data_IF_668914758994
#
_entry.id   IF_668914758994
#
_cell.length_a   1.000
_cell.length_b   1.000
_cell.length_c   1.000
_cell.angle_alpha   90.00
_cell.angle_beta   90.00
_cell.angle_gamma   90.00
#
_symmetry.space_group_name_H-M   'P 1'
#
loop_
_entity.id
_entity.type
_entity.pdbx_description
1 polymer ?
#
# COMPACT_ATOMS: atom_id res chain seq x y z
N UNK A 1 24.52 -5.94 1.07
CA UNK A 1 25.30 -5.74 2.18
C UNK A 1 23.97 -6.48 3.11
N UNK A 2 24.68 -7.51 3.79
CA UNK A 2 23.14 -8.57 5.01
C UNK A 2 22.20 -6.86 5.58
N UNK A 3 21.20 -7.18 5.55
CA UNK A 3 19.75 -6.86 6.12
C UNK A 3 20.08 -7.24 7.22
N UNK A 4 20.25 -6.25 8.42
CA UNK A 4 20.26 -6.34 10.09
C UNK A 4 18.42 -6.31 10.67
N UNK A 5 18.50 -4.87 10.28
CA UNK A 5 17.60 -4.05 10.96
C UNK A 5 16.20 -2.91 10.05
N UNK A 6 14.93 -2.79 10.46
CA UNK A 6 14.50 -2.24 9.82
C UNK A 6 13.52 -1.47 10.78
N UNK A 7 13.53 -0.10 10.17
CA UNK A 7 12.44 0.71 10.29
C UNK A 7 11.13 0.60 9.91
N UNK A 8 9.90 0.59 10.79
CA UNK A 8 8.51 0.84 10.50
C UNK A 8 7.49 2.22 10.34
N UNK A 9 7.89 2.89 9.19
CA UNK A 9 6.95 3.93 9.06
C UNK A 9 5.81 3.82 8.93
N UNK A 10 4.58 4.02 10.21
CA UNK A 10 3.34 4.20 9.96
C UNK A 10 2.83 2.73 11.41
N UNK A 11 2.12 2.60 12.05
CA UNK A 11 1.46 1.72 12.59
C UNK A 11 0.42 1.47 12.18
N UNK A 12 -0.19 1.43 10.96
CA UNK A 12 -1.19 0.94 10.32
C UNK A 12 -1.09 -0.64 10.64
N UNK A 13 -2.35 -1.32 9.62
CA UNK A 13 -2.05 -2.45 9.74
C UNK A 13 -1.19 -3.20 9.19
N UNK A 14 -0.48 -2.79 8.17
CA UNK A 14 0.29 -3.42 7.50
C UNK A 14 1.46 -3.09 8.13
N UNK A 15 2.13 -1.64 8.75
CA UNK A 15 2.99 -1.69 9.94
C UNK A 15 3.12 -2.51 11.04
N UNK A 16 2.26 -2.36 11.66
CA UNK A 16 1.68 -4.00 13.03
C UNK A 16 2.18 -5.41 11.97
N UNK A 17 1.32 -5.53 10.97
CA UNK A 17 1.96 -7.14 10.73
C UNK A 17 3.57 -7.13 10.36
N UNK A 18 3.88 -6.39 9.22
CA UNK A 18 5.23 -6.84 9.07
C UNK A 18 6.17 -6.46 10.27
N UNK A 19 6.51 -5.21 11.23
CA UNK A 19 7.23 -5.05 12.10
C UNK A 19 6.70 -6.52 13.19
N UNK A 20 5.83 -6.44 13.68
CA UNK A 20 5.47 -7.69 14.80
C UNK A 20 6.33 -9.71 14.03
N UNK A 21 5.99 -9.53 12.72
CA UNK A 21 6.21 -10.88 11.76
C UNK A 21 8.42 -10.67 12.41
N UNK A 22 8.37 -9.41 12.46
CA UNK A 22 10.07 -9.09 12.04
C UNK A 22 10.63 -9.09 13.56
N UNK A 23 9.99 -8.80 14.25
CA UNK A 23 10.11 -8.86 16.04
C UNK A 23 10.15 -10.24 16.27
N UNK A 24 8.88 -10.93 16.14
CA UNK A 24 8.79 -12.41 16.29
C UNK A 24 9.64 -12.93 15.73
N UNK A 25 10.45 -13.26 14.54
CA UNK A 25 10.89 -14.34 13.90
C UNK A 25 12.68 -13.63 14.17
N UNK A 26 12.93 -12.49 14.25
CA UNK A 26 14.09 -12.38 14.06
C UNK A 26 15.07 -11.74 15.37
N UNK A 27 13.93 -10.93 16.06
CA UNK A 27 14.17 -9.97 17.50
C UNK A 27 14.07 -8.82 17.86
N UNK A 28 13.51 -7.96 18.31
CA UNK A 28 13.99 -7.12 19.09
C UNK A 28 14.68 -5.89 18.88
N UNK A 29 16.00 -6.46 18.35
CA UNK A 29 17.10 -5.39 17.61
C UNK A 29 16.81 -5.40 15.89
N UNK A 30 15.90 -6.40 15.49
CA UNK A 30 15.76 -5.99 14.05
C UNK A 30 14.22 -5.56 13.37
N UNK A 31 14.04 -4.18 13.91
CA UNK A 31 12.79 -3.76 14.01
C UNK A 31 12.85 -2.98 15.04
N UNK A 32 12.41 -1.81 14.40
CA UNK A 32 11.75 -0.14 15.11
C UNK A 32 10.80 0.48 14.42
N UNK A 33 9.94 0.74 15.21
CA UNK A 33 8.44 1.87 15.01
C UNK A 33 8.94 3.41 15.04
N UNK A 34 9.18 4.22 13.63
CA UNK A 34 9.59 5.10 14.22
C UNK A 34 8.38 5.80 13.81
N UNK A 35 8.39 7.37 14.84
CA UNK A 35 7.18 7.78 15.25
C UNK A 35 7.96 9.13 15.94
N UNK A 36 6.79 10.31 15.36
CA UNK A 36 6.61 11.98 15.51
C UNK A 36 6.59 12.07 17.06
N UNK A 37 7.19 13.08 17.81
CA UNK A 37 7.06 13.09 19.30
C UNK A 37 5.60 12.99 19.97
N UNK A 38 4.37 13.07 19.34
CA UNK A 38 2.86 13.49 19.44
C UNK A 38 2.47 11.58 19.86
N UNK A 39 2.84 10.76 18.25
CA UNK A 39 2.53 9.94 18.69
C UNK A 39 3.72 8.46 19.22
N UNK A 40 4.93 9.21 19.90
CA UNK A 40 5.55 8.95 20.54
C UNK A 40 4.97 8.27 21.54
N UNK A 41 4.22 9.72 22.45
CA UNK A 41 3.62 10.04 23.71
C UNK A 41 2.67 8.92 23.86
N UNK A 42 1.69 9.28 22.76
CA UNK A 42 0.92 8.42 22.61
C UNK A 42 0.66 7.02 22.66
N UNK A 43 1.87 6.61 22.14
CA UNK A 43 2.22 5.28 21.70
C UNK A 43 2.77 4.28 22.88
N UNK A 44 3.34 5.06 23.91
CA UNK A 44 4.72 4.67 24.42
C UNK A 44 3.78 3.93 25.89
N UNK A 45 2.42 4.61 26.20
CA UNK A 45 1.68 3.69 27.27
C UNK A 45 0.57 2.93 27.05
N UNK A 46 0.39 2.24 25.45
CA UNK A 46 -0.54 1.09 24.93
C UNK A 46 -0.02 0.25 24.85
N UNK A 47 -0.73 -0.99 24.61
CA UNK A 47 -0.59 -2.23 24.49
C UNK A 47 -1.31 -2.79 23.96
N UNK A 48 -0.56 -3.52 22.69
CA UNK A 48 -0.95 -3.48 21.33
C UNK A 48 -1.34 -5.32 20.97
N UNK A 49 -2.10 -5.59 20.23
CA UNK A 49 -1.97 -7.16 20.24
C UNK A 49 -2.35 -7.43 18.37
N UNK A 50 -1.76 -8.61 18.47
CA UNK A 50 -1.96 -9.24 17.10
C UNK A 50 -2.68 -10.51 17.39
N UNK A 51 -3.67 -10.91 17.01
CA UNK A 51 -4.64 -11.99 16.95
C UNK A 51 -4.74 -12.42 18.19
N UNK A 52 -5.12 -11.06 19.51
CA UNK A 52 -5.43 -11.82 20.66
C UNK A 52 -3.99 -11.67 21.43
N UNK A 53 -2.93 -12.17 21.18
CA UNK A 53 -1.39 -11.98 21.36
C UNK A 53 -1.32 -10.59 22.19
N UNK A 54 -0.76 -10.03 23.16
CA UNK A 54 -0.10 -9.15 23.37
C UNK A 54 1.03 -9.16 22.70
N UNK A 55 2.07 -8.31 22.17
CA UNK A 55 3.10 -8.01 21.51
C UNK A 55 3.81 -6.52 21.53
N UNK A 56 5.06 -6.78 22.06
CA UNK A 56 5.89 -5.65 22.53
C UNK A 56 6.49 -4.90 21.53
N UNK A 57 6.06 -3.88 20.75
CA UNK A 57 6.49 -2.84 20.14
C UNK A 57 7.46 -1.86 19.89
N UNK A 58 8.83 -2.26 19.51
CA UNK A 58 9.96 -1.02 19.75
C UNK A 58 9.90 -0.10 18.93
N UNK A 59 10.14 1.37 19.89
CA UNK A 59 9.51 2.41 19.19
C UNK A 59 10.77 3.19 19.81
N UNK A 60 10.94 4.36 19.04
CA UNK A 60 12.00 5.43 18.75
C UNK A 60 11.42 6.18 18.03
N UNK A 61 11.84 7.54 18.79
CA UNK A 61 11.72 9.05 18.57
C UNK A 61 12.33 9.38 16.75
N UNK A 62 11.73 10.17 16.04
CA UNK A 62 12.44 10.18 14.56
C UNK A 62 13.56 11.25 14.64
N UNK A 63 13.59 11.85 15.95
CA UNK A 63 14.80 12.85 16.12
C UNK A 63 16.05 11.79 16.50
N UNK A 64 15.79 10.64 17.24
CA UNK A 64 16.72 10.14 18.22
C UNK A 64 17.11 9.31 16.92
N UNK A 65 16.54 8.51 15.97
CA UNK A 65 16.48 7.84 14.83
C UNK A 65 18.10 7.68 14.26
N UNK A 66 18.32 6.57 14.01
CA UNK A 66 19.27 6.70 13.38
C UNK A 66 19.34 5.39 11.71
N UNK A 67 20.12 5.26 11.09
CA UNK A 67 20.29 4.99 9.86
C UNK A 67 19.94 3.39 9.89
N UNK A 68 18.96 2.80 9.09
CA UNK A 68 18.33 1.54 9.47
C UNK A 68 18.91 1.23 7.62
N UNK A 69 19.29 -0.15 7.93
CA UNK A 69 18.99 -1.18 6.40
C UNK A 69 18.25 -1.15 5.70
N UNK A 70 16.76 -1.31 6.05
CA UNK A 70 16.02 -1.92 5.42
C UNK A 70 14.88 -0.24 6.07
N UNK A 71 13.92 0.39 5.20
CA UNK A 71 12.87 1.46 5.66
C UNK A 71 11.39 0.79 5.15
N UNK A 72 10.78 0.53 5.71
CA UNK A 72 9.37 0.06 5.41
C UNK A 72 8.05 1.59 5.74
N UNK A 73 7.99 1.72 4.60
CA UNK A 73 6.46 2.92 4.27
C UNK A 73 5.28 2.15 4.18
N UNK A 74 4.61 2.07 5.68
CA UNK A 74 3.66 1.75 5.59
C UNK A 74 1.95 2.60 6.34
N UNK A 75 2.29 3.73 5.56
CA UNK A 75 1.17 4.64 6.09
C UNK A 75 0.27 4.94 5.11
N UNK A 76 -1.04 5.71 5.49
CA UNK A 76 -1.79 6.43 4.85
C UNK A 76 -1.84 7.33 3.65
N UNK A 77 -2.11 7.35 2.39
CA UNK A 77 -1.78 8.53 1.56
C UNK A 77 -1.37 9.63 1.91
N UNK A 78 -2.27 10.16 2.64
CA UNK A 78 -2.47 11.78 3.29
C UNK A 78 -1.49 11.78 4.27
N UNK A 79 -0.82 10.97 4.74
CA UNK A 79 0.49 10.98 5.78
C UNK A 79 1.57 10.83 5.31
N UNK A 80 1.78 10.87 4.04
CA UNK A 80 3.23 10.52 3.12
C UNK A 80 4.07 11.24 3.26
N UNK A 81 3.48 12.55 3.30
CA UNK A 81 4.51 13.73 3.32
C UNK A 81 5.07 13.85 4.56
N UNK A 82 4.22 14.17 6.17
CA UNK A 82 4.57 13.92 7.21
C UNK A 82 5.63 12.39 7.78
N UNK A 83 4.91 11.36 6.96
CA UNK A 83 6.17 10.24 7.01
C UNK A 83 7.53 10.39 6.60
N UNK A 84 7.59 11.48 5.30
CA UNK A 84 8.88 11.34 4.66
C UNK A 84 10.03 12.41 6.02
N UNK A 85 9.30 13.14 6.58
CA UNK A 85 9.63 13.94 7.34
C UNK A 85 10.29 12.80 8.73
N UNK A 86 9.15 11.93 9.16
CA UNK A 86 9.38 11.12 10.60
C UNK A 86 10.39 10.57 9.86
N UNK A 87 10.90 9.97 8.96
CA UNK A 87 12.02 8.77 8.27
C UNK A 87 13.30 9.43 7.67
N UNK A 88 13.36 10.73 7.95
CA UNK A 88 15.04 11.49 7.65
C UNK A 88 15.76 10.99 8.39
N UNK A 89 16.07 10.33 9.54
CA UNK A 89 17.41 10.50 10.35
C UNK A 89 17.52 8.57 10.62
N UNK A 90 16.68 8.36 9.59
CA UNK A 90 16.54 6.20 8.97
C UNK A 90 17.09 6.18 7.77
N UNK A 91 17.54 7.22 6.74
CA UNK A 91 17.85 6.96 5.65
C UNK A 91 19.36 6.90 5.79
N UNK A 92 20.08 6.71 5.44
CA UNK A 92 21.57 6.44 5.15
C UNK A 92 22.28 6.31 4.01
N UNK A 93 23.19 6.22 3.82
CA UNK A 93 24.28 6.23 2.14
C UNK A 93 23.63 4.79 1.87
N UNK A 94 23.50 3.67 2.77
CA UNK A 94 23.10 1.92 2.09
C UNK A 94 21.50 2.04 2.62
N UNK A 95 20.95 2.57 2.87
CA UNK A 95 19.48 2.08 3.58
C UNK A 95 18.71 1.78 2.18
N UNK A 96 17.79 0.87 2.39
CA UNK A 96 16.99 0.21 1.07
C UNK A 96 15.22 0.68 1.35
N UNK A 97 14.80 1.39 0.92
CA UNK A 97 13.87 2.04 1.49
C UNK A 97 12.70 0.73 0.21
N UNK A 98 11.17 0.49 1.18
CA UNK A 98 10.40 -0.21 0.13
C UNK A 98 9.05 0.81 0.45
N UNK A 99 7.85 0.55 -0.21
CA UNK A 99 6.78 1.03 0.10
C UNK A 99 5.54 0.10 -0.11
N UNK A 100 4.72 -0.37 0.75
CA UNK A 100 3.80 -1.60 1.01
C UNK A 100 2.00 -0.46 0.98
N UNK A 101 2.43 0.68 0.69
CA UNK A 101 1.21 1.32 0.80
C UNK A 101 0.39 1.10 -1.13
N UNK A 102 -1.20 1.20 -0.97
CA UNK A 102 -1.37 0.54 -1.90
C UNK A 102 -1.24 2.27 -3.07
N UNK A 103 -1.60 1.65 -4.57
CA UNK A 103 -1.42 3.14 -5.24
C UNK A 103 0.03 3.10 -6.26
N UNK A 104 0.42 4.17 -7.05
CA UNK A 104 1.77 4.01 -8.39
C UNK A 104 2.32 4.94 -8.05
N UNK A 105 2.38 5.96 -6.93
CA UNK A 105 3.14 7.15 -6.82
C UNK A 105 3.71 7.27 -5.46
N UNK A 106 3.81 6.74 -4.52
CA UNK A 106 4.32 6.52 -3.71
C UNK A 106 5.86 6.49 -3.66
N UNK A 107 6.19 5.53 -4.59
CA UNK A 107 7.98 5.39 -4.60
C UNK A 107 8.45 6.16 -5.82
N UNK A 108 7.72 7.40 -6.31
CA UNK A 108 8.36 8.36 -7.20
C UNK A 108 7.99 9.78 -6.21
N UNK A 109 7.01 9.84 -5.28
CA UNK A 109 7.63 11.14 -3.97
C UNK A 109 8.99 9.96 -3.40
N UNK A 110 8.76 9.63 -2.74
CA UNK A 110 10.03 8.82 -1.83
C UNK A 110 11.22 8.83 -2.63
N UNK A 111 11.50 8.73 -4.04
CA UNK A 111 12.67 8.70 -4.84
C UNK A 111 12.89 9.81 -4.80
N UNK A 112 12.07 10.88 -5.46
CA UNK A 112 12.63 12.61 -5.26
C UNK A 112 13.08 13.16 -3.65
N UNK A 113 12.76 12.58 -2.72
CA UNK A 113 13.25 13.01 -1.46
C UNK A 113 14.36 11.96 -1.32
N UNK A 114 14.90 10.79 -1.31
CA UNK A 114 15.65 10.33 -0.71
C UNK A 114 16.61 9.30 -1.85
N UNK A 115 16.57 9.59 -3.23
CA UNK A 115 17.06 9.20 -4.33
C UNK A 115 16.35 7.87 -4.90
N UNK A 116 16.40 7.63 -6.06
CA UNK A 116 15.60 6.24 -6.86
C UNK A 116 16.52 4.92 -6.29
N UNK A 117 17.74 5.33 -6.15
CA UNK A 117 19.23 4.32 -6.27
C UNK A 117 18.64 3.26 -4.57
N UNK A 118 17.99 4.36 -3.77
CA UNK A 118 17.32 3.63 -2.41
C UNK A 118 16.16 2.35 -2.86
N UNK A 119 15.61 3.01 -3.62
CA UNK A 119 13.91 2.50 -3.46
C UNK A 119 14.33 1.02 -4.57
N UNK A 120 13.20 0.35 -3.90
CA UNK A 120 12.51 -1.14 -4.31
C UNK A 120 10.74 -1.12 -4.55
N UNK A 121 10.97 -1.31 -5.67
CA UNK A 121 9.32 -1.74 -5.55
C UNK A 121 8.88 -2.86 -5.14
N UNK A 122 7.53 -1.99 -4.20
CA UNK A 122 6.59 -3.30 -2.93
C UNK A 122 5.57 -3.41 -3.23
N UNK A 123 4.46 -4.71 -3.68
CA UNK A 123 3.11 -4.48 -3.58
C UNK A 123 2.99 -5.50 -2.64
N UNK A 124 2.17 -4.96 -1.54
CA UNK A 124 1.34 -5.70 -0.77
C UNK A 124 0.17 -6.07 -1.09
N UNK A 125 -0.61 -7.37 -1.14
CA UNK A 125 -1.69 -8.34 -1.92
C UNK A 125 -2.26 -9.52 -0.94
N UNK A 126 -3.60 -9.56 -1.16
CA UNK A 126 -3.61 -11.03 -0.61
C UNK A 126 -4.16 -10.94 0.91
N UNK A 127 -4.14 -10.34 1.81
CA UNK A 127 -3.91 -10.41 3.41
C UNK A 127 -5.46 -9.14 3.80
N UNK A 128 -6.03 -10.17 4.46
CA UNK A 128 -7.27 -9.66 5.39
C UNK A 128 -7.17 -8.99 6.37
N UNK A 129 -6.22 -8.50 6.76
CA UNK A 129 -5.18 -7.35 8.38
C UNK A 129 -6.32 -6.09 7.98
N UNK A 130 -6.62 -6.39 9.60
CA UNK A 130 -7.76 -5.19 10.13
C UNK A 130 -7.13 -4.48 11.44
N UNK A 131 -6.75 -3.52 11.56
CA UNK A 131 -6.86 -3.27 12.66
C UNK A 131 -7.49 -2.15 13.50
N UNK A 132 -7.95 -2.52 14.52
CA UNK A 132 -8.88 -1.68 15.00
C UNK A 132 -8.10 -1.15 16.51
N UNK A 133 -8.42 0.41 16.54
CA UNK A 133 -7.56 0.64 17.73
C UNK A 133 -5.81 0.86 17.82
N UNK A 134 -5.84 -0.27 19.01
CA UNK A 134 -4.32 -1.31 19.46
C UNK A 134 -4.09 -2.94 18.83
N UNK A 135 -5.52 -3.31 18.36
CA UNK A 135 -5.67 -4.34 18.11
C UNK A 135 -5.53 -4.53 16.20
N UNK A 136 -4.45 -5.88 16.34
CA UNK A 136 -4.33 -6.22 14.91
C UNK A 136 -4.87 -7.96 14.77
N UNK A 137 -5.77 -7.68 13.77
CA UNK A 137 -6.39 -9.08 13.24
C UNK A 137 -6.21 -9.71 11.84
N UNK A 138 -5.86 -10.52 11.70
CA UNK A 138 -6.08 -11.28 10.27
C UNK A 138 -5.66 -12.57 10.33
N UNK A 139 -6.72 -13.48 9.18
CA UNK A 139 -6.48 -14.84 9.28
C UNK A 139 -5.11 -15.52 7.68
N UNK A 140 -5.31 -14.36 6.98
CA UNK A 140 -3.53 -14.03 6.00
C UNK A 140 -3.37 -13.27 5.99
N UNK A 141 -1.71 -13.16 6.01
CA UNK A 141 -0.55 -12.47 6.06
C UNK A 141 -0.50 -11.90 4.96
N UNK A 142 -1.26 -11.90 3.34
CA UNK A 142 -1.22 -12.07 2.50
C UNK A 142 0.96 -11.89 1.77
N UNK A 143 0.77 -11.91 0.50
CA UNK A 143 2.39 -11.81 0.00
C UNK A 143 2.79 -10.20 -0.48
N UNK A 144 4.15 -10.25 -0.50
CA UNK A 144 4.79 -9.16 -0.30
C UNK A 144 5.57 -9.42 -1.94
N UNK A 145 5.08 -8.67 -3.23
CA UNK A 145 5.68 -8.47 -4.52
C UNK A 145 6.77 -7.98 -4.54
N UNK A 146 7.98 -8.25 -4.59
CA UNK A 146 9.15 -7.54 -4.22
C UNK A 146 9.72 -7.36 -5.95
N UNK A 147 10.61 -6.28 -6.63
CA UNK A 147 10.90 -6.11 -7.95
C UNK A 147 11.67 -4.79 -7.95
N UNK A 148 12.22 -4.62 -8.77
CA UNK A 148 13.37 -3.61 -9.10
C UNK A 148 13.30 -3.33 -11.01
N UNK A 149 13.37 -2.12 -11.55
CA UNK A 149 13.20 -1.60 -12.86
C UNK A 149 14.89 -1.45 -12.99
N UNK A 150 15.86 -1.63 -11.95
CA UNK A 150 17.16 -1.19 -12.47
C UNK A 150 17.99 -2.49 -11.96
N UNK A 151 18.56 -3.31 -12.92
CA UNK A 151 19.30 -4.52 -12.66
C UNK A 151 20.44 -4.44 -11.80
N UNK A 152 20.91 -2.75 -12.13
CA UNK A 152 21.96 -2.79 -11.07
C UNK A 152 21.54 -2.70 -9.21
N UNK A 153 20.49 -2.71 -8.82
CA UNK A 153 19.99 -3.07 -7.59
C UNK A 153 19.61 -4.53 -7.21
N UNK A 154 20.20 -5.47 -8.06
CA UNK A 154 19.82 -7.06 -7.53
C UNK A 154 20.20 -6.97 -6.66
N UNK A 155 21.50 -6.96 -6.08
CA UNK A 155 22.09 -7.07 -4.97
C UNK A 155 21.04 -6.85 -3.35
N UNK A 156 20.43 -5.67 -4.07
CA UNK A 156 19.45 -5.15 -2.70
C UNK A 156 18.61 -5.50 -2.77
N UNK A 157 17.51 -6.32 -3.70
CA UNK A 157 16.78 -6.92 -4.11
C UNK A 157 16.84 -8.02 -3.35
N UNK A 158 18.06 -9.11 -3.33
CA UNK A 158 18.41 -10.48 -2.66
C UNK A 158 18.64 -10.18 -0.99
N UNK A 159 19.07 -9.04 -0.84
CA UNK A 159 19.42 -8.39 0.64
C UNK A 159 17.79 -8.74 1.39
N UNK A 160 17.23 -7.91 0.81
CA UNK A 160 15.51 -7.73 0.96
C UNK A 160 14.75 -9.05 1.10
N UNK A 161 14.76 -10.26 -0.02
CA UNK A 161 14.31 -11.24 0.03
C UNK A 161 14.94 -11.81 1.22
N UNK A 162 16.02 -12.14 1.69
CA UNK A 162 16.41 -12.77 2.36
C UNK A 162 16.01 -12.21 3.88
N UNK A 163 16.07 -11.37 4.45
CA UNK A 163 15.38 -10.49 5.40
C UNK A 163 14.10 -11.05 5.84
N UNK A 164 13.19 -10.53 4.46
CA UNK A 164 11.66 -11.29 4.53
C UNK A 164 11.83 -12.72 4.84
N UNK A 165 12.49 -13.52 4.27
CA UNK A 165 12.56 -15.18 4.24
C UNK A 165 13.16 -14.99 5.42
N UNK A 166 13.88 -14.62 7.12
CA UNK A 166 13.90 -14.29 8.19
C UNK A 166 13.22 -14.44 8.49
N UNK A 167 12.34 -13.16 8.43
CA UNK A 167 11.48 -12.46 8.98
C UNK A 167 9.96 -13.45 8.68
N UNK A 168 9.47 -14.51 8.20
CA UNK A 168 8.95 -15.15 7.55
C UNK A 168 7.66 -14.35 6.82
N UNK A 169 7.86 -13.57 6.16
CA UNK A 169 7.19 -12.69 5.47
C UNK A 169 7.49 -12.86 4.01
N UNK A 170 5.88 -13.58 4.01
CA UNK A 170 5.66 -14.11 1.91
C UNK A 170 5.60 -13.10 1.16
N UNK A 171 6.67 -13.52 0.43
CA UNK A 171 7.29 -12.61 -0.88
C UNK A 171 7.18 -13.55 -2.19
N UNK A 172 7.18 -12.86 -2.91
CA UNK A 172 7.61 -13.48 -4.52
C UNK A 172 8.16 -12.03 -5.83
N UNK A 173 9.12 -12.48 -6.38
CA UNK A 173 9.61 -11.46 -7.34
C UNK A 173 8.89 -11.64 -8.72
N UNK A 174 8.39 -10.94 -9.23
CA UNK A 174 7.41 -11.00 -10.77
C UNK A 174 8.26 -10.91 -11.60
N UNK A 175 8.10 -11.04 -12.50
CA UNK A 175 8.81 -11.16 -13.91
C UNK A 175 9.14 -9.71 -14.76
N UNK A 176 7.89 -8.61 -14.25
CA UNK A 176 7.74 -7.09 -14.45
C UNK A 176 6.90 -6.81 -13.05
N UNK A 177 7.95 -6.04 -12.25
CA UNK A 177 7.17 -5.70 -11.07
C UNK A 177 6.31 -4.46 -11.55
N UNK A 178 6.51 -3.37 -12.27
CA UNK A 178 5.52 -2.24 -12.72
C UNK A 178 4.02 -2.94 -13.61
N UNK A 179 4.20 -4.09 -14.34
CA UNK A 179 3.01 -4.64 -14.74
C UNK A 179 2.24 -4.76 -13.51
N UNK A 180 2.70 -5.84 -12.83
CA UNK A 180 2.12 -6.02 -11.48
C UNK A 180 1.75 -4.90 -10.81
N UNK A 181 2.72 -3.94 -10.58
CA UNK A 181 1.75 -2.67 -9.47
C UNK A 181 0.89 -2.22 -10.30
N UNK A 182 1.05 -1.65 -11.95
CA UNK A 182 -0.02 -1.40 -12.36
C UNK A 182 -1.62 -1.95 -12.29
N UNK A 183 -1.19 -3.35 -12.88
CA UNK A 183 -2.26 -3.76 -12.48
C UNK A 183 -3.23 -4.79 -11.42
N UNK A 184 -2.06 -4.12 -9.63
CA UNK A 184 -3.16 -3.97 -8.66
C UNK A 184 -3.55 -2.51 -8.39
N UNK A 185 -2.92 -1.94 -9.81
CA UNK A 185 -3.50 -0.68 -9.41
C UNK A 185 -4.82 0.10 -10.37
N UNK A 186 -4.72 -0.91 -11.06
CA UNK A 186 -6.12 -0.80 -12.19
C UNK A 186 -7.40 -2.08 -11.41
N UNK A 187 -7.04 -2.71 -10.73
CA UNK A 187 -7.88 -3.23 -9.76
C UNK A 187 -8.78 -2.61 -8.75
N UNK A 188 -7.88 -1.76 -8.03
CA UNK A 188 -7.91 -0.60 -6.82
C UNK A 188 -8.80 0.15 -7.29
N UNK A 189 -8.43 0.93 -8.64
CA UNK A 189 -9.14 1.84 -8.79
C UNK A 189 -10.46 1.49 -9.70
N UNK A 190 -10.72 0.46 -10.37
CA UNK A 190 -11.84 -0.11 -10.65
C UNK A 190 -13.31 -0.39 -9.49
N UNK A 191 -12.75 -1.71 -8.52
CA UNK A 191 -13.72 -2.04 -7.19
C UNK A 191 -13.61 -1.33 -6.24
N UNK A 192 -12.04 -0.45 -5.35
CA UNK A 192 -12.62 0.21 -4.78
C UNK A 192 -13.75 1.45 -4.61
N UNK A 193 -13.65 2.30 -5.46
CA UNK A 193 -14.06 2.91 -5.66
C UNK A 193 -15.66 2.71 -6.21
N UNK A 194 -15.48 1.92 -7.08
CA UNK A 194 -17.37 1.59 -7.29
C UNK A 194 -17.78 0.81 -6.66
N UNK A 195 -17.46 0.13 -5.16
CA UNK A 195 -17.57 -0.14 -4.55
C UNK A 195 -18.33 0.81 -3.69
N UNK A 196 -17.49 1.92 -3.12
CA UNK A 196 -17.99 2.77 -2.09
C UNK A 196 -18.67 3.27 -2.71
N UNK A 197 -19.09 3.98 -4.07
CA UNK A 197 -20.06 5.08 -4.79
C UNK A 197 -21.24 4.40 -4.73
N UNK A 198 -21.37 2.77 -5.30
CA UNK A 198 -22.34 2.40 -5.80
C UNK A 198 -22.66 1.71 -3.85
N UNK A 199 -22.42 1.86 -3.07
CA UNK A 199 -22.77 1.53 -1.68
C UNK A 199 -22.61 -0.17 -1.63
N UNK A 200 -21.91 -0.96 -2.44
CA UNK A 200 -21.85 -2.33 -2.66
C UNK A 200 -20.88 -3.09 -2.22
N UNK A 201 -20.95 -4.34 -1.95
CA UNK A 201 -19.77 -5.60 -1.66
C UNK A 201 -19.36 -6.09 -3.28
N UNK A 202 -17.51 -7.06 -2.84
CA UNK A 202 -17.31 -7.38 -4.19
C UNK A 202 -18.17 -8.51 -4.91
N UNK A 203 -18.35 -9.12 -4.17
CA UNK A 203 -20.09 -9.74 -5.33
C UNK A 203 -21.62 -8.64 -5.97
N UNK A 204 -21.52 -7.91 -5.04
CA UNK A 204 -22.34 -6.82 -5.90
C UNK A 204 -21.57 -6.14 -7.30
N UNK A 205 -20.63 -5.87 -7.25
CA UNK A 205 -20.02 -4.73 -8.07
C UNK A 205 -19.56 -6.00 -9.13
N UNK A 206 -19.96 -7.30 -9.16
CA UNK A 206 -19.53 -8.28 -9.87
C UNK A 206 -20.59 -8.68 -10.89
N UNK A 207 -21.58 -8.17 -10.26
CA UNK A 207 -22.88 -8.24 -11.22
C UNK A 207 -23.42 -7.75 -12.28
N UNK A 208 -23.87 -7.79 -13.16
CA UNK A 208 -24.30 -7.17 -14.17
C UNK A 208 -25.29 -5.70 -13.85
N UNK A 209 -24.80 -4.49 -14.35
CA UNK A 209 -25.40 -3.48 -13.70
C UNK A 209 -24.74 -2.25 -13.86
N UNK A 210 -25.40 -1.20 -12.96
CA UNK A 210 -24.41 0.34 -13.06
C UNK A 210 -22.88 0.14 -11.99
N UNK A 211 -22.80 -0.36 -10.98
CA UNK A 211 -21.41 -0.43 -10.64
C UNK A 211 -20.93 -1.67 -11.25
N UNK A 212 -21.09 -2.40 -12.10
CA UNK A 212 -20.16 -3.47 -12.63
C UNK A 212 -19.65 -2.18 -14.04
N UNK A 213 -20.53 -2.16 -14.87
CA UNK A 213 -20.21 -0.89 -15.76
C UNK A 213 -19.18 0.51 -15.65
N UNK A 214 -19.25 0.87 -14.28
CA UNK A 214 -18.71 1.67 -13.75
C UNK A 214 -16.82 1.60 -13.64
N UNK A 215 -17.57 0.19 -12.74
CA UNK A 215 -16.14 -1.00 -12.50
C UNK A 215 -15.17 -0.68 -13.65
N UNK A 216 -15.70 -1.51 -14.92
CA UNK A 216 -15.05 -1.96 -16.53
C UNK A 216 -14.96 -1.09 -16.52
N UNK A 217 -15.59 0.64 -16.81
CA UNK A 217 -15.17 1.62 -17.49
C UNK A 217 -13.48 2.56 -16.87
N UNK A 218 -13.73 2.72 -15.45
CA UNK A 218 -12.55 2.64 -14.54
C UNK A 218 -11.52 1.99 -14.81
N UNK A 219 -11.34 1.04 -15.06
CA UNK A 219 -10.46 0.12 -15.15
C UNK A 219 -10.16 0.28 -16.63
N UNK A 220 -10.63 0.34 -17.34
CA UNK A 220 -10.04 0.75 -18.83
C UNK A 220 -9.56 2.09 -19.10
N UNK A 221 -9.61 3.51 -18.54
CA UNK A 221 -9.57 4.21 -18.51
C UNK A 221 -8.02 4.16 -17.81
N UNK A 222 -7.60 3.27 -16.46
CA UNK A 222 -6.57 2.92 -16.15
C UNK A 222 -5.55 2.84 -17.23
N UNK A 223 -6.21 1.40 -17.96
CA UNK A 223 -5.54 0.66 -19.33
C UNK A 223 -4.99 1.89 -20.06
N UNK A 224 -5.60 2.88 -20.22
CA UNK A 224 -5.19 3.81 -21.34
C UNK A 224 -3.85 4.91 -20.98
N UNK A 225 -4.10 4.98 -19.82
CA UNK A 225 -3.04 6.11 -18.84
C UNK A 225 -1.80 5.08 -18.84
N UNK A 226 -1.77 4.04 -18.27
CA UNK A 226 -0.62 2.89 -17.91
C UNK A 226 -0.10 2.85 -19.52
N UNK A 227 -0.37 2.64 -20.57
CA UNK A 227 0.50 2.96 -21.91
C UNK A 227 0.81 4.10 -22.43
N UNK A 228 0.42 5.48 -21.65
CA UNK A 228 0.88 6.48 -22.19
C UNK A 228 2.16 6.70 -21.00
N UNK A 229 1.88 5.76 -19.79
CA UNK A 229 3.47 5.54 -18.89
C UNK A 229 4.60 4.48 -19.26
N UNK A 230 4.19 3.81 -20.58
CA UNK A 230 5.20 2.95 -21.03
C UNK A 230 4.94 1.50 -20.55
N UNK A 231 3.39 1.36 -19.65
CA UNK A 231 3.16 -0.15 -19.09
C UNK A 231 2.23 -0.68 -20.26
N UNK A 232 2.12 -1.91 -20.81
CA UNK A 232 1.54 -2.47 -21.44
C UNK A 232 0.17 -3.53 -20.52
N UNK A 233 -0.65 -2.90 -19.47
CA UNK A 233 -1.82 -3.87 -19.58
C UNK A 233 -2.69 -3.61 -21.02
N UNK A 234 -3.63 -4.64 -20.80
CA UNK A 234 -4.75 -5.45 -21.76
C UNK A 234 -6.08 -5.88 -21.23
N UNK A 235 -6.83 -6.14 -22.17
CA UNK A 235 -8.30 -6.39 -21.51
C UNK A 235 -8.12 -7.78 -21.06
N UNK A 236 -7.10 -8.59 -21.26
CA UNK A 236 -6.53 -9.68 -20.53
C UNK A 236 -5.79 -9.40 -19.16
N UNK A 237 -5.56 -8.56 -18.56
CA UNK A 237 -4.97 -8.12 -17.53
C UNK A 237 -6.40 -7.63 -16.51
N UNK A 238 -7.63 -6.76 -16.92
CA UNK A 238 -8.53 -6.46 -17.06
C UNK A 238 -9.47 -7.60 -16.63
N UNK A 239 -9.44 -8.92 -17.20
CA UNK A 239 -10.39 -9.70 -16.73
C UNK A 239 -9.64 -10.61 -16.00
N UNK A 240 -8.60 -10.87 -15.86
CA UNK A 240 -7.41 -11.61 -15.12
C UNK A 240 -8.12 -10.88 -13.82
N UNK A 241 -7.19 -9.85 -13.33
CA UNK A 241 -8.23 -9.23 -11.93
C UNK A 241 -9.35 -9.28 -11.23
N UNK A 242 -10.19 -9.29 -12.46
CA UNK A 242 -11.69 -9.33 -12.60
C UNK A 242 -11.49 -10.72 -11.92
N UNK A 243 -11.17 -11.28 -12.30
CA UNK A 243 -11.36 -13.27 -12.12
C UNK A 243 -10.62 -13.44 -10.93
N UNK A 244 -10.20 -12.44 -9.85
CA UNK A 244 -9.35 -12.65 -8.54
C UNK A 244 -10.33 -12.21 -7.75
N UNK A 245 -11.25 -10.58 -7.90
CA UNK A 245 -12.17 -11.02 -7.00
C UNK A 245 -13.54 -11.68 -6.83
N UNK A 246 -13.39 -12.50 -8.15
CA UNK A 246 -14.98 -13.60 -7.87
C UNK A 246 -14.52 -14.26 -6.80
N UNK A 247 -12.98 -14.63 -6.29
CA UNK A 247 -12.20 -15.57 -5.49
C UNK A 247 -12.76 -14.99 -3.99
N UNK A 248 -12.95 -13.92 -3.84
CA UNK A 248 -13.46 -13.06 -2.51
C UNK A 248 -14.52 -13.55 -2.41
N UNK A 249 -14.91 -12.74 -1.26
CA UNK A 249 -16.35 -13.32 -0.05
C UNK A 249 -16.96 -12.47 -0.70
N UNK A 250 -18.20 -12.83 -1.13
CA UNK A 250 -18.77 -11.83 -2.23
C UNK A 250 -19.67 -10.92 -1.29
N UNK A 251 -20.01 -11.19 -0.05
CA UNK A 251 -20.47 -10.24 0.94
C UNK A 251 -19.56 -9.23 1.93
N UNK A 252 -18.30 -9.36 1.52
CA UNK A 252 -17.27 -8.44 2.18
C UNK A 252 -16.66 -7.28 1.35
N UNK A 253 -16.50 -6.07 2.03
CA UNK A 253 -16.11 -5.17 1.04
C UNK A 253 -14.74 -4.91 1.10
N UNK A 254 -14.11 -4.13 0.05
CA UNK A 254 -12.77 -3.53 0.03
C UNK A 254 -12.45 -2.24 0.92
N UNK A 255 -11.17 -2.00 0.94
CA UNK A 255 -11.15 -0.83 2.15
C UNK A 255 -11.05 0.62 1.97
N UNK A 256 -11.46 1.06 0.83
CA UNK A 256 -12.25 2.17 0.32
C UNK A 256 -13.48 2.35 0.63
N UNK A 257 -14.23 1.54 0.27
CA UNK A 257 -15.85 1.21 0.76
C UNK A 257 -16.13 0.77 2.61
N UNK A 258 -15.09 0.00 3.19
CA UNK A 258 -15.22 0.37 4.37
C UNK A 258 -14.91 1.65 5.28
N UNK A 259 -14.24 2.46 4.91
CA UNK A 259 -13.70 3.67 4.99
C UNK A 259 -15.11 4.65 4.69
N UNK A 260 -15.88 4.21 3.51
CA UNK A 260 -17.30 5.58 3.30
C UNK A 260 -18.12 4.97 4.25
N UNK A 261 -18.25 3.32 4.51
CA UNK A 261 -18.95 3.25 5.79
C UNK A 261 -19.17 3.39 7.06
N UNK A 262 -17.34 3.57 7.44
CA UNK A 262 -17.16 4.12 8.53
C UNK A 262 -17.15 5.91 8.58
N UNK A 263 -17.42 6.48 7.86
CA UNK A 263 -17.41 8.12 7.71
C UNK A 263 -15.88 8.68 7.99
N UNK A 264 -14.93 7.72 7.05
CA UNK A 264 -13.91 8.04 7.51
C UNK A 264 -12.89 8.52 5.69
N UNK A 265 -11.47 9.26 5.92
CA UNK A 265 -11.70 10.05 4.79
C UNK A 265 -10.82 8.77 3.99
N UNK A 266 -11.37 8.63 2.69
CA UNK A 266 -10.83 7.81 1.91
C UNK A 266 -9.52 7.73 0.92
N UNK A 267 -9.09 7.01 -0.01
CA UNK A 267 -7.96 6.72 -0.01
C UNK A 267 -8.17 7.21 -2.04
N UNK A 268 -9.38 8.46 -1.75
CA UNK A 268 -9.97 8.87 -3.43
C UNK A 268 -8.71 9.85 -4.34
N UNK A 269 -7.48 10.12 -3.68
CA UNK A 269 -6.49 11.21 -3.87
C UNK A 269 -5.56 10.17 -4.62
N UNK A 270 -5.49 9.26 -4.11
CA UNK A 270 -4.95 8.05 -4.58
C UNK A 270 -4.72 7.08 -5.62
N UNK A 271 -6.12 6.69 -5.78
CA UNK A 271 -7.23 6.45 -6.82
C UNK A 271 -7.10 7.19 -8.09
N UNK A 272 -8.85 7.79 -8.05
CA UNK A 272 -9.04 8.85 -9.01
C UNK A 272 -8.33 9.89 -9.17
N UNK A 273 -7.74 10.43 -8.05
CA UNK A 273 -6.94 11.63 -8.20
C UNK A 273 -5.62 11.88 -9.15
N UNK A 274 -5.23 10.13 -8.85
CA UNK A 274 -3.40 10.26 -9.67
C UNK A 274 -3.82 9.56 -10.96
N UNK A 275 -5.10 9.16 -11.58
CA UNK A 275 -6.11 8.50 -12.55
C UNK A 275 -5.49 9.93 -13.15
N UNK A 276 -6.64 10.64 -12.60
CA UNK A 276 -6.38 12.02 -13.48
C UNK A 276 -5.50 12.90 -13.61
N UNK A 277 -4.47 13.04 -12.39
CA UNK A 277 -3.19 13.51 -12.53
C UNK A 277 -2.57 13.38 -13.88
N UNK A 278 -2.28 12.23 -14.29
CA UNK A 278 -2.12 11.00 -15.19
C UNK A 278 -2.83 11.69 -16.35
N UNK A 279 -3.91 11.00 -16.43
CA UNK A 279 -4.43 11.42 -17.52
C UNK A 279 -4.10 13.16 -18.17
N UNK A 280 -4.36 14.07 -17.25
CA UNK A 280 -4.37 15.36 -17.54
C UNK A 280 -2.52 15.85 -18.04
N UNK A 281 -1.81 15.01 -17.21
CA UNK A 281 -0.21 15.19 -18.13
C UNK A 281 -0.27 14.54 -19.58
N UNK A 282 -1.02 13.38 -19.87
CA UNK A 282 -1.04 12.96 -21.36
C UNK A 282 -2.06 13.36 -22.44
N UNK A 283 -2.94 13.96 -22.04
CA UNK A 283 -4.36 15.04 -22.86
C UNK A 283 -5.02 13.84 -22.62
N UNK A 284 -5.40 13.16 -21.92
CA UNK A 284 -6.40 11.54 -22.17
C UNK A 284 -7.53 11.75 -21.26
N UNK A 285 -8.65 11.46 -21.91
CA UNK A 285 -10.02 11.51 -21.19
C UNK A 285 -10.25 10.40 -20.10
N UNK A 286 -10.59 10.96 -18.92
CA UNK A 286 -10.87 9.99 -18.55
C UNK A 286 -12.14 9.91 -17.35
N UNK A 287 -13.53 10.35 -17.58
CA UNK A 287 -14.69 10.70 -17.77
C UNK A 287 -15.33 10.25 -16.12
N UNK A 288 -15.08 8.42 -16.33
CA UNK A 288 -15.39 7.72 -15.23
C UNK A 288 -14.79 8.12 -13.87
N UNK A 289 -13.32 8.29 -13.79
CA UNK A 289 -12.67 8.47 -12.93
C UNK A 289 -12.89 9.70 -11.90
N UNK A 290 -13.40 10.90 -13.21
CA UNK A 290 -13.54 11.77 -13.08
C UNK A 290 -15.21 12.02 -11.88
N UNK A 291 -15.83 11.16 -12.78
CA UNK A 291 -17.45 11.14 -11.91
C UNK A 291 -17.10 10.34 -10.71
N UNK A 292 -16.34 9.27 -10.92
CA UNK A 292 -16.56 8.20 -9.13
C UNK A 292 -15.12 9.64 -8.28
N UNK A 293 -14.92 10.42 -8.82
CA UNK A 293 -13.82 11.30 -7.96
C UNK A 293 -14.50 12.15 -7.15
N UNK A 294 -15.46 12.85 -8.15
CA UNK A 294 -16.47 13.62 -7.99
C UNK A 294 -17.44 13.16 -6.48
N UNK A 295 -18.33 11.68 -7.33
CA UNK A 295 -19.02 11.39 -6.27
C UNK A 295 -18.74 10.85 -4.79
N UNK A 296 -17.22 10.40 -4.57
CA UNK A 296 -16.23 10.16 -3.43
C UNK A 296 -16.03 11.77 -2.42
N UNK A 297 -16.10 12.51 -3.35
CA UNK A 297 -16.04 13.82 -2.28
C UNK A 297 -17.55 14.27 -2.10
N UNK A 298 -17.80 14.45 -2.42
CA UNK A 298 -19.56 14.75 -2.03
C UNK A 298 -20.01 14.17 -0.68
N UNK A 299 -19.62 12.59 -0.66
CA UNK A 299 -19.79 11.99 0.14
C UNK A 299 -18.98 12.17 1.34
N UNK A 300 -17.75 12.31 1.27
CA UNK A 300 -16.52 12.82 1.96
C UNK A 300 -17.34 14.15 2.61
N UNK A 301 -17.84 15.26 2.18
CA UNK A 301 -18.24 16.15 2.50
C UNK A 301 -19.36 15.97 3.44
N UNK A 302 -20.17 15.05 3.53
CA UNK A 302 -20.82 14.47 4.37
C UNK A 302 -20.67 14.03 5.93
N UNK A 303 -19.48 13.77 5.99
CA UNK A 303 -18.81 12.95 7.53
C UNK A 303 -18.41 14.07 8.24
#
# INVERSE_FOLDING_TARGET
>A
MAIKNAAIIGMGALGLLYGSKIYKNIGKDAVSYILDDDRFESYKKKSFTVNGEEVFLPTVRAQKALPYDLVIVAVKYNSLNGALETMKNCVGSNTVIISVMNGIDSEEIIARRYGEEKLLYAIAQGMDAMREKSALTYSKSGTVLLGITDKRKREKLDDVCEFFTKAKIEYSVPGDIMHALWGKFLLNVGVNQACMVFKTTYGGVLKEGEANRSMIAAMREVIAIAHAEGVELTEKDLNFYVDIEKKLLPDSMPSMAQDGAAKRPSEVEMFAGTVIKIAKKHNILVPENTFLYKKVKEMEAEY
#
